data_IF_639232547695
#
_entry.id   IF_639232547695
#
_cell.length_a   1.000
_cell.length_b   1.000
_cell.length_c   1.000
_cell.angle_alpha   90.00
_cell.angle_beta   90.00
_cell.angle_gamma   90.00
#
_symmetry.space_group_name_H-M   'P 1'
#
loop_
_entity.id
_entity.type
_entity.pdbx_description
1 polymer ?
#
# COMPACT_ATOMS: atom_id res chain seq x y z
N UNK A 1 -14.94 14.44 2.42
CA UNK A 1 -13.76 13.93 1.72
C UNK A 1 -14.09 14.85 0.16
N UNK A 2 -13.12 15.51 -0.31
CA UNK A 2 -12.94 15.31 -1.59
C UNK A 2 -12.77 14.39 -2.64
N UNK A 3 -13.34 14.34 -3.68
CA UNK A 3 -12.66 13.39 -4.98
C UNK A 3 -11.53 13.26 -5.53
N UNK A 4 -11.00 14.66 -5.23
CA UNK A 4 -9.51 14.45 -5.88
C UNK A 4 -8.39 13.86 -4.49
N UNK A 5 -9.24 13.77 -3.36
CA UNK A 5 -8.33 13.79 -1.92
C UNK A 5 -8.40 11.90 -2.12
N UNK A 6 -9.57 11.48 -2.44
CA UNK A 6 -9.17 10.27 -2.80
C UNK A 6 -9.21 9.43 -3.97
N UNK A 7 -9.01 10.02 -4.86
CA UNK A 7 -8.19 9.89 -6.04
C UNK A 7 -6.77 9.30 -5.54
N UNK A 8 -6.41 10.19 -4.93
CA UNK A 8 -4.52 10.38 -4.74
C UNK A 8 -4.33 9.10 -3.30
N UNK A 9 -5.77 9.12 -2.56
CA UNK A 9 -5.30 8.35 -1.57
C UNK A 9 -5.00 6.39 -2.25
N UNK A 10 -5.91 6.09 -3.27
CA UNK A 10 -5.88 5.03 -4.09
C UNK A 10 -4.95 5.41 -4.50
N UNK A 11 -4.29 6.01 -5.09
CA UNK A 11 -2.57 5.83 -6.06
C UNK A 11 -1.78 5.72 -4.98
N UNK A 12 -2.13 6.52 -4.18
CA UNK A 12 -0.87 5.69 -3.08
C UNK A 12 -1.07 4.15 -2.30
N UNK A 13 -2.08 3.93 -2.30
CA UNK A 13 -2.33 2.54 -1.96
C UNK A 13 -1.70 1.68 -3.04
N UNK A 14 -2.60 1.70 -3.96
CA UNK A 14 -1.81 0.66 -5.21
C UNK A 14 -0.37 1.04 -5.76
N UNK A 15 0.33 2.56 -5.79
CA UNK A 15 1.93 2.18 -5.76
C UNK A 15 2.39 1.47 -4.79
N UNK A 16 2.31 1.64 -3.30
CA UNK A 16 3.16 0.81 -2.39
C UNK A 16 2.65 -0.14 -2.51
N UNK A 17 1.20 -0.77 -2.86
CA UNK A 17 1.06 -2.28 -2.63
C UNK A 17 1.74 -3.12 -4.34
N UNK A 18 1.99 -2.36 -5.29
CA UNK A 18 2.69 -2.77 -6.61
C UNK A 18 3.92 -2.43 -6.39
N UNK A 19 4.61 -1.56 -5.25
CA UNK A 19 5.81 -1.84 -4.76
C UNK A 19 6.27 -3.38 -4.29
N UNK A 20 5.74 -3.39 -3.06
CA UNK A 20 5.53 -4.57 -2.12
C UNK A 20 5.37 -5.82 -2.73
N UNK A 21 4.41 -5.98 -3.88
CA UNK A 21 4.29 -7.36 -4.54
C UNK A 21 5.63 -7.54 -5.68
N UNK A 22 6.11 -6.43 -5.85
CA UNK A 22 7.78 -7.00 -6.77
C UNK A 22 8.71 -7.51 -6.00
N UNK A 23 8.71 -6.72 -4.33
CA UNK A 23 9.48 -6.99 -3.20
C UNK A 23 9.47 -8.49 -3.01
N UNK A 24 8.28 -8.74 -2.99
CA UNK A 24 7.35 -9.97 -2.02
C UNK A 24 7.93 -11.61 -3.20
N UNK A 25 7.80 -10.82 -4.72
CA UNK A 25 8.18 -11.94 -5.40
C UNK A 25 9.74 -12.13 -5.83
N UNK A 26 10.25 -10.97 -5.41
CA UNK A 26 11.99 -11.07 -5.50
C UNK A 26 12.49 -11.78 -3.74
N UNK A 27 11.73 -11.62 -2.99
CA UNK A 27 12.35 -12.64 -1.87
C UNK A 27 11.44 -13.62 -1.44
N UNK A 28 10.43 -14.28 -2.33
CA UNK A 28 10.48 -15.79 -2.55
C UNK A 28 9.08 -15.74 -1.87
N UNK A 29 8.14 -14.73 -0.75
CA UNK A 29 7.24 -14.92 -0.06
C UNK A 29 5.98 -14.50 -1.13
N UNK A 30 5.16 -14.64 -0.53
CA UNK A 30 3.54 -15.10 -1.24
C UNK A 30 3.41 -13.25 -1.38
N UNK A 31 2.74 -12.83 -2.42
CA UNK A 31 2.70 -11.03 -2.17
C UNK A 31 1.72 -11.15 -2.04
N UNK A 32 0.63 -11.13 -1.41
CA UNK A 32 -0.64 -10.69 -0.23
C UNK A 32 -0.15 -10.59 1.18
N UNK A 33 1.10 -11.20 1.17
CA UNK A 33 1.77 -10.76 2.68
C UNK A 33 2.71 -9.29 2.46
N UNK A 34 3.61 -9.39 1.35
CA UNK A 34 3.96 -7.97 1.01
C UNK A 34 2.85 -6.82 1.38
N UNK A 35 1.58 -7.08 0.62
CA UNK A 35 0.81 -6.47 0.13
C UNK A 35 0.06 -5.59 1.73
N UNK A 36 -0.26 -6.71 2.27
CA UNK A 36 -1.28 -6.46 3.62
C UNK A 36 0.05 -5.67 4.48
N UNK A 37 1.58 -5.71 4.37
CA UNK A 37 2.58 -5.62 5.52
C UNK A 37 2.09 -4.01 4.53
N UNK A 38 2.32 -3.55 3.29
CA UNK A 38 2.02 -2.38 2.70
C UNK A 38 0.85 -1.22 3.82
N UNK A 39 -0.14 -2.10 3.48
CA UNK A 39 -1.25 -1.41 3.73
C UNK A 39 -1.01 -1.16 5.40
N UNK A 40 -1.18 -1.89 6.19
CA UNK A 40 -0.66 -2.06 7.63
C UNK A 40 0.38 -0.45 7.76
N UNK A 41 1.60 -0.41 6.84
CA UNK A 41 2.32 0.35 7.08
C UNK A 41 2.60 1.82 6.42
N UNK A 42 1.48 2.04 5.12
CA UNK A 42 0.93 3.62 4.35
C UNK A 42 -0.18 3.95 5.33
N UNK A 43 -0.89 2.74 6.15
CA UNK A 43 -2.27 3.07 6.74
C UNK A 43 -2.53 3.42 7.80
N UNK A 44 -3.39 4.10 8.74
CA UNK A 44 -3.69 4.93 9.83
C UNK A 44 -2.83 4.10 11.17
N UNK A 45 -2.78 2.85 11.23
CA UNK A 45 -1.75 2.15 12.10
C UNK A 45 -0.94 2.35 11.64
N UNK A 46 0.12 2.52 10.73
CA UNK A 46 1.82 2.94 10.49
C UNK A 46 2.13 4.31 10.14
N UNK A 47 1.92 4.75 9.35
CA UNK A 47 2.57 6.17 8.70
C UNK A 47 1.59 6.82 8.15
N UNK A 48 0.15 6.62 8.78
CA UNK A 48 -0.60 7.47 8.58
C UNK A 48 -1.18 8.37 7.30
N UNK A 49 -0.25 7.48 5.75
CA UNK A 49 -0.41 8.03 4.85
C UNK A 49 -1.54 8.60 4.07
N UNK A 50 -2.48 7.41 4.27
CA UNK A 50 -4.16 8.06 4.12
C UNK A 50 -5.00 7.10 4.71
N UNK A 51 -6.39 7.97 5.07
CA UNK A 51 -7.17 8.19 6.53
C UNK A 51 -8.71 8.26 6.32
#
# INVERSE_FOLDING_TARGET
MNVEHVLIEILVLLAAAFAAAEVSQRIGVPTVVGEIIAGLAIGPSGLGLIS
#
